data_IF_343335133418
#
_entry.id   IF_343335133418
#
_cell.length_a   1.000
_cell.length_b   1.000
_cell.length_c   1.000
_cell.angle_alpha   90.00
_cell.angle_beta   90.00
_cell.angle_gamma   90.00
#
_symmetry.space_group_name_H-M   'P 1'
#
loop_
_entity.id
_entity.type
_entity.pdbx_description
1 polymer ?
#
# COMPACT_ATOMS: atom_id res chain seq x y z
N UNK A 1 -1.05 35.00 23.18
CA UNK A 1 -1.83 34.03 22.28
C UNK A 1 -1.18 33.24 21.31
N UNK A 2 -0.77 32.15 21.66
CA UNK A 2 -0.19 31.33 21.20
C UNK A 2 -0.74 31.01 19.62
N UNK A 3 -0.48 31.27 18.40
CA UNK A 3 -1.45 30.66 17.30
C UNK A 3 -0.96 29.53 16.46
N UNK A 4 -1.75 28.89 16.04
CA UNK A 4 -1.73 27.79 15.26
C UNK A 4 -0.78 28.32 14.05
N UNK A 5 0.22 27.41 13.94
CA UNK A 5 1.11 27.70 12.79
C UNK A 5 1.76 26.04 12.39
N UNK A 6 1.51 25.79 10.82
CA UNK A 6 2.18 25.19 10.03
C UNK A 6 3.56 24.35 9.92
N UNK A 7 4.09 23.55 10.75
CA UNK A 7 5.50 23.65 10.95
C UNK A 7 5.96 22.61 9.75
N UNK A 8 5.52 21.80 8.83
CA UNK A 8 5.75 20.95 7.72
C UNK A 8 4.05 20.61 7.19
N UNK A 9 4.35 20.05 5.60
CA UNK A 9 3.63 19.44 4.63
C UNK A 9 4.52 18.31 4.18
N UNK A 10 4.37 16.98 3.81
CA UNK A 10 4.53 15.94 3.15
C UNK A 10 3.90 15.67 2.17
N UNK A 11 3.55 15.13 1.18
CA UNK A 11 3.17 14.44 0.13
C UNK A 11 2.90 12.97 0.03
N UNK A 12 2.88 12.03 -0.25
CA UNK A 12 2.78 10.25 -0.42
C UNK A 12 2.40 9.97 -1.46
N UNK A 13 3.19 9.12 -2.46
CA UNK A 13 1.98 8.19 -3.54
C UNK A 13 2.69 6.96 -2.83
N UNK A 14 1.54 6.02 -2.97
CA UNK A 14 1.47 4.61 -2.73
C UNK A 14 1.56 3.98 -3.66
N UNK A 15 2.63 3.04 -4.38
CA UNK A 15 2.24 1.50 -5.48
C UNK A 15 1.66 0.61 -4.63
N UNK A 16 0.21 0.53 -5.20
CA UNK A 16 -0.43 -0.78 -4.53
C UNK A 16 -1.08 -1.74 -5.46
N UNK A 17 -0.46 -2.44 -6.47
CA UNK A 17 -0.79 -3.16 -7.35
C UNK A 17 -1.87 -4.47 -7.47
N UNK A 18 -1.43 -5.26 -6.24
CA UNK A 18 -2.54 -5.84 -6.06
C UNK A 18 -3.92 -5.68 -5.08
N UNK A 19 -3.76 -4.28 -4.11
CA UNK A 19 -5.20 -4.03 -3.98
C UNK A 19 -6.05 -3.22 -5.03
N UNK A 20 -5.36 -2.78 -6.64
CA UNK A 20 -6.10 -2.66 -7.45
C UNK A 20 -6.82 -3.91 -7.86
N UNK A 21 -5.88 -5.17 -8.01
CA UNK A 21 -6.27 -6.19 -8.79
C UNK A 21 -7.86 -6.78 -7.31
N UNK A 22 -7.49 -7.19 -6.39
CA UNK A 22 -7.97 -7.64 -5.19
C UNK A 22 -8.92 -6.78 -5.05
N UNK A 23 -8.84 -5.69 -4.62
CA UNK A 23 -9.63 -4.55 -3.78
C UNK A 23 -10.50 -3.87 -4.63
N UNK A 24 -10.19 -3.56 -5.71
CA UNK A 24 -11.25 -2.50 -6.76
C UNK A 24 -12.63 -2.60 -6.94
N UNK A 25 -13.06 -1.98 -6.99
CA UNK A 25 -14.44 -2.20 -7.41
C UNK A 25 -14.62 -2.92 -8.50
N UNK A 26 -14.16 -2.25 -10.01
CA UNK A 26 -14.61 -2.75 -10.93
C UNK A 26 -14.16 -4.43 -10.93
N UNK A 27 -12.80 -4.64 -10.20
CA UNK A 27 -12.28 -6.28 -10.34
C UNK A 27 -13.01 -7.40 -8.90
N UNK A 28 -13.29 -6.42 -7.90
CA UNK A 28 -14.52 -7.73 -7.41
C UNK A 28 -15.43 -7.79 -8.45
N UNK A 29 -16.68 -6.56 -8.82
CA UNK A 29 -17.60 -6.87 -9.54
C UNK A 29 -17.27 -8.24 -11.06
N UNK A 30 -16.43 -7.83 -11.55
CA UNK A 30 -16.10 -8.72 -12.67
C UNK A 30 -15.37 -10.00 -12.08
N UNK A 31 -15.44 -10.10 -10.97
CA UNK A 31 -14.69 -11.60 -10.18
C UNK A 31 -15.77 -12.32 -10.25
N UNK A 32 -17.13 -11.81 -9.14
CA UNK A 32 -18.25 -11.89 -8.93
C UNK A 32 -19.05 -12.24 -10.23
N UNK A 33 -19.18 -11.26 -11.03
CA UNK A 33 -20.27 -12.00 -12.26
C UNK A 33 -19.41 -12.99 -13.43
N UNK A 34 -18.17 -13.14 -13.36
CA UNK A 34 -17.66 -13.39 -14.66
C UNK A 34 -15.89 -14.01 -13.66
N UNK A 35 -16.34 -14.88 -12.84
CA UNK A 35 -14.66 -15.69 -12.07
C UNK A 35 -13.59 -15.84 -13.09
N UNK A 36 -14.23 -16.26 -14.78
CA UNK A 36 -12.72 -16.80 -15.18
C UNK A 36 -12.63 -15.66 -16.46
N UNK A 37 -13.09 -14.48 -16.27
CA UNK A 37 -12.82 -13.30 -16.75
C UNK A 37 -11.20 -13.61 -17.54
N UNK A 38 -11.31 -13.63 -18.75
CA UNK A 38 -10.06 -12.77 -19.64
C UNK A 38 -9.57 -11.43 -19.24
N UNK A 39 -10.30 -10.30 -19.18
CA UNK A 39 -9.95 -9.24 -18.27
C UNK A 39 -8.92 -8.95 -16.95
N UNK A 40 -9.67 -10.23 -15.79
CA UNK A 40 -8.94 -10.11 -14.95
C UNK A 40 -7.28 -10.67 -14.95
N UNK A 41 -7.83 -11.74 -15.92
CA UNK A 41 -6.55 -12.49 -16.08
C UNK A 41 -4.99 -11.61 -17.10
N UNK A 42 -5.65 -10.72 -17.57
CA UNK A 42 -4.43 -9.82 -18.41
C UNK A 42 -4.47 -8.45 -17.47
N UNK A 43 -5.23 -8.66 -16.50
CA UNK A 43 -4.81 -6.97 -15.90
C UNK A 43 -3.57 -6.93 -15.57
N UNK A 44 -3.14 -7.97 -14.63
CA UNK A 44 -1.59 -7.86 -13.82
C UNK A 44 -0.74 -7.53 -14.63
N UNK A 45 -0.46 -7.71 -16.59
CA UNK A 45 0.30 -7.71 -17.11
C UNK A 45 0.30 -5.96 -18.22
N UNK A 46 -0.87 -5.19 -17.29
CA UNK A 46 -0.52 -3.82 -17.59
C UNK A 46 -0.19 -3.10 -16.08
N UNK A 47 -0.19 -3.67 -15.14
CA UNK A 47 0.84 -2.79 -14.12
C UNK A 47 2.09 -2.37 -14.47
N UNK A 48 2.19 -1.16 -13.78
CA UNK A 48 3.62 -0.87 -13.84
C UNK A 48 4.69 -1.22 -12.72
N UNK A 49 5.50 -1.70 -13.28
CA UNK A 49 7.05 -1.69 -11.92
C UNK A 49 6.70 -0.72 -10.93
N UNK A 50 7.14 -0.76 -9.90
CA UNK A 50 7.46 0.14 -9.05
C UNK A 50 8.60 1.10 -9.81
N UNK A 51 9.59 0.54 -10.28
CA UNK A 51 10.79 1.59 -10.96
C UNK A 51 10.07 2.34 -11.75
N UNK A 52 9.41 1.87 -12.51
CA UNK A 52 8.42 2.88 -13.36
C UNK A 52 7.37 3.63 -12.78
N UNK A 53 7.14 3.32 -11.94
CA UNK A 53 6.28 4.69 -10.63
C UNK A 53 6.84 5.83 -9.91
N UNK A 54 8.16 5.26 -10.04
CA UNK A 54 9.10 5.91 -9.06
C UNK A 54 9.72 6.75 -10.24
N UNK A 55 10.30 6.19 -11.46
CA UNK A 55 10.82 7.10 -12.70
C UNK A 55 9.83 7.79 -13.33
N UNK A 56 8.72 7.76 -13.12
CA UNK A 56 7.58 8.66 -13.88
C UNK A 56 7.42 10.19 -13.82
N UNK A 57 7.71 10.99 -14.98
CA UNK A 57 8.35 12.53 -13.97
C UNK A 57 7.35 12.80 -13.53
N UNK A 58 5.77 12.98 -13.58
CA UNK A 58 4.79 13.62 -13.08
C UNK A 58 5.07 13.56 -11.06
N UNK A 59 5.20 11.87 -11.10
CA UNK A 59 5.42 11.53 -9.61
C UNK A 59 6.93 12.18 -9.01
N UNK A 60 7.84 12.26 -10.00
CA UNK A 60 8.93 12.83 -9.40
C UNK A 60 8.63 14.08 -9.12
N UNK A 61 7.82 15.22 -10.06
CA UNK A 61 7.67 16.54 -9.86
C UNK A 61 6.65 16.53 -8.35
N UNK A 62 6.10 15.51 -8.15
CA UNK A 62 4.94 15.74 -7.42
C UNK A 62 5.51 15.49 -5.60
N UNK A 63 6.70 14.86 -5.54
CA UNK A 63 7.30 14.35 -4.04
C UNK A 63 8.93 15.67 -4.56
N UNK A 64 8.71 16.34 -5.27
CA UNK A 64 9.76 17.52 -5.46
C UNK A 64 11.11 16.76 -5.73
N UNK A 65 11.95 15.85 -6.68
CA UNK A 65 12.77 15.72 -6.66
C UNK A 65 13.18 16.50 -8.35
N UNK A 66 12.41 16.57 -9.34
CA UNK A 66 12.25 17.86 -10.31
C UNK A 66 11.13 18.91 -9.86
N UNK A 67 11.19 19.73 -10.99
CA UNK A 67 10.40 21.17 -10.92
C UNK A 67 8.90 20.66 -11.56
N UNK A 68 7.80 21.47 -11.33
CA UNK A 68 6.62 21.24 -12.38
C UNK A 68 7.05 21.70 -13.93
N UNK A 69 8.04 22.95 -13.86
CA UNK A 69 8.48 23.35 -15.31
C UNK A 69 8.97 22.55 -15.95
N UNK A 70 10.14 21.64 -14.79
CA UNK A 70 10.56 20.62 -16.20
C UNK A 70 9.92 19.39 -16.86
N UNK A 71 8.35 19.30 -16.40
CA UNK A 71 7.89 18.73 -17.17
C UNK A 71 7.51 18.77 -18.58
N UNK A 72 7.36 20.50 -19.27
CA UNK A 72 7.31 20.90 -20.13
C UNK A 72 8.57 20.56 -21.16
N UNK A 73 9.51 20.26 -20.38
CA UNK A 73 10.67 19.44 -21.61
C UNK A 73 10.66 18.51 -21.79
N UNK A 74 9.63 17.07 -21.32
CA UNK A 74 8.94 15.95 -21.71
C UNK A 74 8.06 16.49 -22.88
N UNK A 75 8.26 15.02 -23.73
CA UNK A 75 6.98 14.83 -24.86
C UNK A 75 6.11 14.39 -24.22
N UNK A 76 4.81 14.75 -24.63
CA UNK A 76 3.82 13.55 -24.38
C UNK A 76 3.38 12.63 -25.19
N UNK A 77 2.92 11.23 -24.76
CA UNK A 77 2.36 11.26 -23.41
C UNK A 77 3.63 10.90 -22.44
N UNK A 78 3.72 11.47 -21.04
CA UNK A 78 4.66 11.33 -20.50
C UNK A 78 4.70 9.55 -20.01
N UNK A 79 4.06 9.05 -19.99
CA UNK A 79 4.17 7.70 -19.02
C UNK A 79 5.27 6.98 -20.55
N UNK A 80 5.55 7.23 -21.31
CA UNK A 80 6.71 7.02 -22.17
C UNK A 80 8.60 7.58 -22.10
N UNK A 81 8.38 8.35 -20.98
CA UNK A 81 9.57 8.74 -20.31
C UNK A 81 9.99 8.30 -18.98
N UNK A 82 11.14 8.44 -18.64
CA UNK A 82 11.70 8.12 -17.31
C UNK A 82 12.43 9.12 -16.90
N UNK A 83 12.61 9.81 -15.60
CA UNK A 83 13.32 10.63 -15.22
C UNK A 83 14.58 9.78 -14.60
N UNK A 84 16.00 9.73 -15.52
CA UNK A 84 17.10 9.32 -15.40
C UNK A 84 17.78 9.33 -13.72
N UNK A 85 17.78 8.65 -13.03
CA UNK A 85 18.57 8.48 -11.58
C UNK A 85 17.13 8.80 -10.90
N UNK A 86 16.04 8.54 -11.06
CA UNK A 86 14.72 9.12 -10.31
C UNK A 86 15.17 8.15 -8.84
N UNK A 87 14.58 8.88 -7.66
CA UNK A 87 14.57 8.36 -6.41
C UNK A 87 13.37 8.13 -5.57
N UNK A 88 13.04 7.42 -4.81
CA UNK A 88 11.42 7.22 -4.21
C UNK A 88 11.43 8.19 -3.17
N UNK A 89 12.21 8.89 -2.19
CA UNK A 89 12.31 9.94 -1.73
C UNK A 89 12.91 11.28 -2.72
N UNK A 90 11.77 12.61 -2.19
CA UNK A 90 12.52 14.00 -2.52
C UNK A 90 12.00 14.94 -1.52
N UNK A 91 12.13 16.19 -1.82
CA UNK A 91 12.44 17.04 -0.95
C UNK A 91 10.63 17.21 -0.19
N UNK A 92 9.76 16.89 -0.90
CA UNK A 92 8.30 16.91 -0.48
C UNK A 92 7.92 16.09 -0.17
N UNK A 93 8.38 14.70 -0.15
CA UNK A 93 7.40 13.49 0.24
C UNK A 93 8.48 12.00 -0.72
N UNK A 94 7.65 11.13 -1.03
CA UNK A 94 8.15 9.72 -0.92
C UNK A 94 7.03 8.89 -1.89
N UNK A 95 7.53 8.13 -2.47
CA UNK A 95 6.87 7.35 -3.26
C UNK A 95 7.41 5.77 -2.82
N UNK A 96 6.15 5.44 -1.49
CA UNK A 96 6.06 3.85 -1.25
C UNK A 96 5.97 2.63 -1.83
N UNK A 97 6.34 1.71 -1.80
CA UNK A 97 6.19 0.24 -2.30
C UNK A 97 5.23 -0.74 -1.74
N UNK A 98 4.22 -0.99 -2.23
CA UNK A 98 3.18 -2.14 -1.63
C UNK A 98 3.20 -2.80 0.06
N UNK A 99 4.92 -3.45 -0.08
CA UNK A 99 5.00 -4.17 0.71
C UNK A 99 5.58 -3.33 2.31
N UNK A 100 5.96 -2.45 1.64
CA UNK A 100 6.09 -1.06 3.14
C UNK A 100 5.24 -1.12 3.71
N UNK A 101 4.10 -0.53 2.99
CA UNK A 101 3.12 -0.17 3.05
C UNK A 101 2.07 -1.21 3.69
N UNK A 102 1.81 -2.44 3.58
CA UNK A 102 1.24 -3.27 3.97
C UNK A 102 1.99 -3.66 5.63
N UNK A 103 2.83 -3.87 5.79
CA UNK A 103 3.65 -3.24 7.41
C UNK A 103 3.40 -1.97 8.05
N UNK A 104 2.97 -0.78 7.22
CA UNK A 104 2.26 0.34 7.61
C UNK A 104 1.28 0.30 8.52
N UNK A 105 0.09 -0.54 7.44
CA UNK A 105 -0.96 -1.00 7.49
C UNK A 105 -1.03 -1.94 9.08
N UNK A 106 -0.18 -2.63 9.32
CA UNK A 106 -0.33 -3.10 10.53
C UNK A 106 0.50 -2.46 11.81
N UNK A 107 1.87 -1.44 11.33
CA UNK A 107 2.04 -0.72 12.38
C UNK A 107 0.82 0.20 12.53
N UNK A 108 -0.29 0.66 11.61
CA UNK A 108 -1.76 1.76 11.89
C UNK A 108 -2.71 0.57 13.04
N UNK A 109 -2.67 -0.07 13.03
CA UNK A 109 -3.86 -1.39 13.43
C UNK A 109 -3.48 -0.98 15.05
N UNK A 110 -4.13 -0.64 15.62
CA UNK A 110 -4.39 -0.42 17.04
C UNK A 110 -5.57 -1.58 17.64
N UNK A 111 -6.10 -2.44 16.96
CA UNK A 111 -7.09 -3.42 17.36
C UNK A 111 -6.70 -5.17 17.11
N UNK A 112 -5.33 -5.43 16.70
CA UNK A 112 -4.34 -6.28 15.77
C UNK A 112 -5.66 -6.90 15.63
N UNK A 113 -5.92 -6.31 14.39
CA UNK A 113 -6.87 -6.73 13.15
C UNK A 113 -6.55 -7.43 12.01
N UNK A 114 -4.79 -7.15 11.81
CA UNK A 114 -4.19 -7.07 10.39
C UNK A 114 -3.01 -8.19 11.11
N UNK A 115 -2.93 -9.56 10.14
CA UNK A 115 -2.22 -10.54 10.43
C UNK A 115 -1.31 -10.60 9.04
N UNK A 116 -0.52 -10.70 9.55
CA UNK A 116 1.35 -11.05 8.43
C UNK A 116 1.51 -12.25 8.55
N UNK A 117 2.10 -13.00 7.11
CA UNK A 117 2.54 -13.94 7.19
C UNK A 117 4.07 -13.87 7.27
N UNK A 118 4.75 -14.80 8.50
CA UNK A 118 5.91 -14.76 8.97
C UNK A 118 7.02 -14.60 8.07
N UNK A 119 7.18 -14.70 7.00
CA UNK A 119 8.49 -14.69 6.30
C UNK A 119 8.15 -12.78 5.64
N UNK A 120 7.43 -12.97 5.20
CA UNK A 120 6.55 -11.75 4.80
C UNK A 120 6.76 -10.34 5.50
N UNK A 121 6.62 -10.87 7.08
CA UNK A 121 6.61 -9.88 8.52
C UNK A 121 8.04 -9.76 8.45
N UNK A 122 9.47 -10.71 8.42
CA UNK A 122 10.44 -10.35 8.78
C UNK A 122 11.19 -9.51 7.51
N UNK A 123 10.70 -10.00 6.02
CA UNK A 123 11.61 -9.07 5.02
C UNK A 123 10.06 -7.59 5.20
N UNK A 124 9.80 -7.54 5.58
CA UNK A 124 8.92 -5.92 5.99
C UNK A 124 9.49 -5.34 7.10
N UNK A 125 9.53 -6.03 7.83
CA UNK A 125 10.94 -5.35 9.36
C UNK A 125 11.76 -4.69 8.85
N UNK A 126 12.54 -5.43 7.82
CA UNK A 126 13.93 -5.40 7.22
C UNK A 126 13.92 -4.27 6.29
N UNK A 127 12.73 -4.02 5.30
CA UNK A 127 12.92 -2.61 4.65
C UNK A 127 12.79 -2.00 5.73
N UNK A 128 11.73 -1.85 6.60
CA UNK A 128 11.09 -0.65 7.53
C UNK A 128 12.44 -0.03 8.35
N UNK A 129 13.05 -0.72 8.62
CA UNK A 129 14.11 -0.18 9.47
C UNK A 129 14.51 0.45 8.80
N UNK A 130 14.68 -0.09 7.86
CA UNK A 130 15.99 1.22 6.61
C UNK A 130 15.11 2.53 6.68
N UNK A 131 14.29 2.76 7.05
CA UNK A 131 13.04 3.69 6.36
C UNK A 131 13.13 5.01 7.26
N UNK A 132 13.77 6.16 7.02
CA UNK A 132 14.08 7.77 7.55
C UNK A 132 13.16 7.68 9.12
N UNK A 133 11.88 7.59 8.78
CA UNK A 133 10.96 7.33 9.55
C UNK A 133 10.53 6.51 10.42
N UNK A 134 10.46 5.66 10.21
CA UNK A 134 10.28 4.04 10.75
C UNK A 134 11.43 3.82 12.30
N UNK A 135 11.03 4.32 13.25
CA UNK A 135 11.19 3.88 14.49
C UNK A 135 11.67 2.67 15.07
N UNK A 136 12.46 2.38 15.74
CA UNK A 136 12.35 0.73 16.36
C UNK A 136 10.96 0.17 17.27
N UNK A 137 10.24 1.44 17.91
CA UNK A 137 9.23 0.85 18.65
C UNK A 137 7.69 1.06 17.61
N UNK A 138 8.13 1.87 16.37
CA UNK A 138 7.41 1.21 15.11
C UNK A 138 7.13 -0.05 14.48
N UNK A 139 8.75 -0.09 14.80
CA UNK A 139 9.20 -1.44 14.02
C UNK A 139 8.49 -2.91 14.50
N UNK A 140 8.53 -2.37 16.09
CA UNK A 140 8.94 -3.69 16.78
C UNK A 140 6.74 -4.15 16.86
N UNK A 141 5.95 -3.23 16.30
CA UNK A 141 4.42 -3.24 16.02
C UNK A 141 3.93 -4.53 15.09
N UNK A 142 5.34 -5.01 14.63
CA UNK A 142 4.94 -5.92 13.13
C UNK A 142 4.85 -7.12 13.58
N UNK A 143 5.57 -7.53 15.28
CA UNK A 143 5.37 -8.62 16.06
C UNK A 143 6.07 -9.67 15.09
N UNK A 144 6.34 -11.32 15.31
CA UNK A 144 6.37 -12.21 14.63
C UNK A 144 6.07 -12.68 13.41
N UNK A 145 4.61 -12.43 13.09
CA UNK A 145 4.15 -12.75 12.13
C UNK A 145 2.97 -13.86 12.85
N UNK A 146 1.88 -14.15 11.99
CA UNK A 146 1.43 -15.34 12.09
C UNK A 146 1.62 -16.42 10.63
N UNK A 147 1.11 -17.85 11.30
CA UNK A 147 1.69 -18.81 10.16
C UNK A 147 0.33 -18.82 9.12
N UNK A 148 0.70 -18.81 8.01
CA UNK A 148 -0.36 -19.33 6.48
C UNK A 148 -1.63 -19.88 6.79
N UNK A 149 -1.36 -21.12 7.45
CA UNK A 149 -2.73 -21.60 8.12
C UNK A 149 -3.42 -20.78 8.72
N UNK A 150 -3.21 -20.25 9.61
CA UNK A 150 -4.04 -19.32 10.28
C UNK A 150 -4.46 -18.20 9.71
N UNK A 151 -3.97 -17.49 8.94
CA UNK A 151 -4.55 -16.66 7.76
C UNK A 151 -5.30 -17.12 6.88
N UNK A 152 -5.05 -18.62 5.88
CA UNK A 152 -6.23 -18.91 5.49
C UNK A 152 -7.26 -19.29 5.71
N UNK A 153 -7.21 -19.85 7.11
CA UNK A 153 -8.17 -19.98 8.28
C UNK A 153 -9.36 -18.67 8.83
N UNK A 154 -8.42 -17.82 8.79
CA UNK A 154 -9.19 -16.72 8.93
C UNK A 154 -10.22 -16.30 7.97
N UNK A 155 -9.59 -16.34 6.62
CA UNK A 155 -9.89 -15.86 5.12
C UNK A 155 -11.10 -16.50 4.91
N UNK A 156 -11.30 -17.97 5.30
CA UNK A 156 -12.45 -19.18 4.67
C UNK A 156 -13.53 -18.83 5.38
N UNK A 157 -12.82 -19.17 6.89
CA UNK A 157 -13.91 -18.74 8.29
C UNK A 157 -14.68 -18.18 8.66
N UNK A 158 -13.99 -16.81 8.97
CA UNK A 158 -14.18 -15.98 9.44
C UNK A 158 -14.23 -14.70 8.50
N UNK A 159 -14.38 -14.64 7.23
CA UNK A 159 -14.74 -14.02 6.05
C UNK A 159 -13.76 -12.59 6.26
N UNK A 160 -12.26 -13.12 6.89
CA UNK A 160 -11.11 -11.87 6.50
C UNK A 160 -10.77 -11.26 5.14
N UNK A 161 -10.50 -10.08 4.87
CA UNK A 161 -10.26 -9.77 3.65
C UNK A 161 -8.58 -10.33 3.48
N UNK A 162 -8.15 -10.78 2.22
CA UNK A 162 -7.20 -10.74 2.27
C UNK A 162 -6.03 -9.90 1.83
N UNK A 163 -4.92 -9.93 2.02
CA UNK A 163 -3.69 -9.26 1.90
C UNK A 163 -2.96 -9.88 0.65
N UNK A 164 -2.26 -9.36 -0.18
CA UNK A 164 -1.70 -9.63 -1.26
C UNK A 164 -0.55 -8.99 -1.49
N UNK A 165 0.84 -9.62 -2.10
CA UNK A 165 1.79 -9.18 -2.80
C UNK A 165 2.45 -9.90 -3.60
N UNK A 166 2.64 -9.16 -4.68
CA UNK A 166 3.20 -10.61 -6.10
C UNK A 166 2.18 -11.66 -6.49
N UNK A 167 0.85 -11.31 -6.20
CA UNK A 167 -0.29 -12.09 -6.08
C UNK A 167 -0.12 -13.51 -5.58
N UNK A 168 0.65 -13.29 -4.08
CA UNK A 168 0.60 -14.05 -2.97
C UNK A 168 0.21 -13.72 -2.37
N UNK A 169 -1.17 -14.45 -1.06
CA UNK A 169 -0.92 -14.36 0.02
C UNK A 169 0.12 -14.18 1.04
N UNK A 170 0.01 -12.54 1.69
CA UNK A 170 0.79 -12.30 2.58
C UNK A 170 0.38 -11.65 3.42
N UNK A 171 -1.67 -12.02 4.00
CA UNK A 171 -2.03 -11.26 5.32
C UNK A 171 -3.35 -11.55 5.05
N UNK A 172 -3.78 -10.95 5.79
CA UNK A 172 -5.35 -10.92 5.60
C UNK A 172 -5.95 -9.54 6.87
N UNK A 173 -6.89 -8.81 6.78
CA UNK A 173 -7.77 -7.97 7.64
C UNK A 173 -8.75 -8.52 8.26
N UNK A 174 -8.79 -9.32 9.73
CA UNK A 174 -9.91 -9.23 10.20
C UNK A 174 -11.43 -8.74 9.94
N UNK A 175 -12.28 -8.98 10.19
CA UNK A 175 -13.60 -8.01 10.92
C UNK A 175 -13.27 -7.69 11.99
N UNK A 176 -14.09 -6.38 12.47
CA UNK A 176 -13.97 -5.75 14.09
C UNK A 176 -15.04 -6.14 15.09
N UNK A 177 -16.22 -7.02 13.84
CA UNK A 177 -16.88 -7.23 13.96
C UNK A 177 -18.28 -8.11 14.01
N UNK A 178 -19.01 -8.78 14.21
CA UNK A 178 -19.52 -10.02 13.60
C UNK A 178 -20.88 -9.45 12.68
N UNK A 179 -21.64 -8.85 13.51
CA UNK A 179 -22.84 -8.39 12.96
C UNK A 179 -22.74 -7.08 12.67
N UNK A 180 -22.09 -5.74 12.89
CA UNK A 180 -22.40 -4.72 11.92
C UNK A 180 -21.59 -4.83 10.67
N UNK A 181 -22.01 -4.09 10.04
CA UNK A 181 -21.67 -4.06 8.48
C UNK A 181 -20.66 -3.10 8.19
N UNK A 182 -20.73 -2.33 9.24
CA UNK A 182 -19.50 -0.98 9.14
C UNK A 182 -18.12 -1.09 9.58
N UNK A 183 -17.95 -3.09 10.23
CA UNK A 183 -17.38 -2.97 11.11
C UNK A 183 -16.67 -4.57 10.36
N UNK A 184 -17.28 -4.62 8.98
CA UNK A 184 -17.03 -5.97 8.34
C UNK A 184 -15.40 -6.12 7.49
N UNK A 185 -14.43 -7.18 7.19
CA UNK A 185 -13.03 -6.79 6.58
C UNK A 185 -12.72 -6.27 5.57
N UNK A 186 -13.46 -6.07 5.10
CA UNK A 186 -13.73 -4.86 3.57
C UNK A 186 -13.21 -3.75 3.89
N UNK A 187 -14.19 -3.00 5.11
CA UNK A 187 -14.64 -1.53 5.60
C UNK A 187 -13.45 -1.26 6.15
N UNK A 188 -13.07 -2.17 7.07
CA UNK A 188 -11.81 -2.00 8.21
C UNK A 188 -10.62 -1.82 7.60
N UNK A 189 -10.37 -2.88 5.99
CA UNK A 189 -9.16 -3.28 5.40
C UNK A 189 -9.14 -1.44 4.79
N UNK A 190 -10.37 -0.52 4.12
CA UNK A 190 -10.18 0.30 3.54
C UNK A 190 -9.29 1.81 4.53
N UNK A 191 -10.46 1.19 5.86
CA UNK A 191 -10.10 2.43 7.15
C UNK A 191 -8.61 2.15 7.45
N UNK A 192 -8.07 1.16 7.37
CA UNK A 192 -6.36 0.78 7.49
C UNK A 192 -5.92 1.60 6.32
N UNK A 193 -6.17 1.43 5.08
CA UNK A 193 -5.40 2.16 4.44
C UNK A 193 -5.64 3.58 4.60
N UNK A 194 -7.21 3.89 4.93
CA UNK A 194 -6.88 5.56 4.80
C UNK A 194 -6.04 5.83 5.85
N UNK A 195 -6.01 5.56 7.41
CA UNK A 195 -5.12 5.61 8.44
C UNK A 195 -3.94 5.40 7.78
N UNK A 196 -3.33 4.43 7.58
CA UNK A 196 -1.87 4.40 7.04
C UNK A 196 -1.66 5.30 6.51
N UNK A 197 -2.27 5.85 5.08
CA UNK A 197 -1.68 6.29 4.54
C UNK A 197 -1.61 8.00 4.89
N UNK A 198 -2.38 8.51 5.92
CA UNK A 198 -2.58 9.46 6.54
C UNK A 198 -1.48 9.57 7.82
N UNK A 199 -0.90 8.76 7.82
CA UNK A 199 -0.13 8.27 8.95
C UNK A 199 1.45 8.73 8.52
N UNK A 200 1.42 8.18 7.65
CA UNK A 200 2.74 8.56 6.51
C UNK A 200 3.15 10.01 5.91
N UNK A 201 1.91 10.83 5.37
CA UNK A 201 1.90 11.87 5.08
C UNK A 201 2.17 13.39 5.73
#
# INVERSE_FOLDING_TARGET
MSNAVVKGAGYILIHTPDMILHNGTTQTMERLANPESEYLKKLPNHFRSYEDVVSYPPNQAYIGTIKPEDLRGYEMPWYKHAVAGAERYGKLGEIMPQEEFIGLMKISDVFDLVKLEKDFTKDVKEKLSKHPLMKEELVAKLKDGDDLESIEKAIKEFHAEALYHNNKLVGCVKRAHDIDPNLNAHIIHENLITKASGLLA
#
